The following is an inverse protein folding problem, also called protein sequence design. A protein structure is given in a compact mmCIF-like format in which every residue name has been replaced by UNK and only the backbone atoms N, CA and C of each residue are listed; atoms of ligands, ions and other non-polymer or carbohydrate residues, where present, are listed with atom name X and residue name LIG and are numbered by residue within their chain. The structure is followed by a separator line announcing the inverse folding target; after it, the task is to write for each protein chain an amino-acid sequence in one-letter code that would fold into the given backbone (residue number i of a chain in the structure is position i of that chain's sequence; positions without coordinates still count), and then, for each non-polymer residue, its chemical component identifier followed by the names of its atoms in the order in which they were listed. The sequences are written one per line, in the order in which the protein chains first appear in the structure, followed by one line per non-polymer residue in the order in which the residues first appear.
data_IF_617640243011
#
_entry.id   IF_617640243011
#
_cell.length_a   1.000
_cell.length_b   1.000
_cell.length_c   1.000
_cell.angle_alpha   90.00
_cell.angle_beta   90.00
_cell.angle_gamma   90.00
#
_symmetry.space_group_name_H-M   'P 1'
#
loop_
_entity.id
_entity.type
_entity.pdbx_description
1 polymer ?
#
# COMPACT_ATOMS: atom_id res chain seq x y z
N UNK A 1 -16.69 12.63 -12.32
CA UNK A 1 -14.82 12.60 -12.02
C UNK A 1 -13.80 12.04 -11.00
N UNK A 2 -14.20 12.67 -10.05
CA UNK A 2 -13.25 12.23 -9.01
C UNK A 2 -13.32 10.52 -8.83
N UNK A 3 -14.30 10.02 -8.80
CA UNK A 3 -14.31 8.34 -8.42
C UNK A 3 -13.52 7.63 -10.20
N UNK A 4 -13.52 7.95 -10.69
CA UNK A 4 -13.03 7.63 -12.66
C UNK A 4 -11.23 7.90 -11.96
N UNK A 5 -10.92 9.08 -11.73
CA UNK A 5 -9.75 9.65 -11.47
C UNK A 5 -8.66 8.52 -10.13
N UNK A 6 -9.89 7.95 -9.25
CA UNK A 6 -8.67 7.12 -8.38
C UNK A 6 -9.51 5.49 -8.78
N UNK A 7 -10.25 5.22 -9.36
CA UNK A 7 -9.84 3.73 -9.74
C UNK A 7 -8.60 4.07 -11.18
N UNK A 8 -8.48 4.54 -11.80
CA UNK A 8 -7.43 4.61 -12.72
C UNK A 8 -5.97 4.82 -12.26
N UNK A 9 -6.24 5.57 -10.68
CA UNK A 9 -4.79 5.95 -10.01
C UNK A 9 -4.68 4.59 -9.48
N UNK A 10 -5.45 4.19 -8.33
CA UNK A 10 -5.75 2.97 -7.82
C UNK A 10 -5.35 1.84 -9.03
N UNK A 11 -6.37 1.84 -9.74
CA UNK A 11 -5.29 0.50 -10.60
C UNK A 11 -4.18 0.67 -11.54
N UNK A 12 -3.26 1.55 -11.70
CA UNK A 12 -2.06 1.76 -12.23
C UNK A 12 -1.14 1.53 -10.87
N UNK A 13 -1.46 2.13 -9.94
CA UNK A 13 -0.70 2.32 -8.27
C UNK A 13 -0.94 0.62 -7.89
N UNK A 14 -1.88 -0.08 -8.23
CA UNK A 14 -1.89 -1.92 -7.25
C UNK A 14 -1.37 -2.44 -8.79
N UNK A 15 -1.08 -2.60 -9.84
CA UNK A 15 -0.66 -3.06 -10.58
C UNK A 15 1.09 -3.15 -10.44
N UNK A 16 1.58 -1.38 -10.49
CA UNK A 16 3.00 -1.31 -9.93
C UNK A 16 3.47 -1.80 -8.93
N UNK A 17 2.46 -1.65 -7.87
CA UNK A 17 2.84 -2.54 -6.59
C UNK A 17 2.88 -3.96 -6.43
N UNK A 18 1.87 -4.45 -7.42
CA UNK A 18 1.83 -6.09 -7.65
C UNK A 18 3.17 -6.46 -8.45
N UNK A 19 3.36 -5.73 -9.54
CA UNK A 19 4.78 -6.46 -10.21
C UNK A 19 6.47 -6.02 -9.54
N UNK A 20 6.32 -5.20 -8.95
CA UNK A 20 7.40 -4.86 -8.18
C UNK A 20 7.67 -5.69 -6.53
N UNK A 21 6.39 -5.90 -5.50
CA UNK A 21 6.28 -6.57 -4.92
C UNK A 21 6.72 -5.98 -3.42
N UNK A 22 6.86 -4.67 -3.74
CA UNK A 22 7.12 -3.82 -2.19
C UNK A 22 6.32 -3.43 -1.21
N UNK A 23 4.92 -3.71 -1.94
CA UNK A 23 3.84 -3.58 -1.33
C UNK A 23 3.37 -1.85 -1.62
N UNK A 24 2.28 -1.80 -2.19
CA UNK A 24 2.17 -0.39 -2.70
C UNK A 24 3.13 0.63 -2.53
N UNK A 25 2.92 0.88 -0.87
CA UNK A 25 2.99 2.50 -0.17
C UNK A 25 4.00 3.49 -0.79
N UNK A 26 5.26 2.80 -1.58
CA UNK A 26 6.19 3.62 -2.47
C UNK A 26 5.46 4.18 -3.44
N UNK A 27 4.60 4.21 -3.58
CA UNK A 27 3.73 4.36 -4.98
C UNK A 27 2.57 4.91 -4.83
N UNK A 28 1.69 4.48 -4.08
CA UNK A 28 0.44 5.30 -3.68
C UNK A 28 0.43 6.35 -2.24
N UNK A 29 1.51 6.61 -2.04
CA UNK A 29 1.91 7.91 -0.91
C UNK A 29 1.73 9.15 -1.87
N UNK A 30 2.83 9.11 -2.78
CA UNK A 30 3.12 10.22 -3.29
C UNK A 30 2.04 10.42 -4.56
N UNK A 31 1.08 9.51 -5.26
CA UNK A 31 0.13 9.25 -5.81
C UNK A 31 -1.22 10.03 -5.10
N UNK A 32 -1.45 9.92 -4.27
CA UNK A 32 -2.40 10.61 -3.40
C UNK A 32 -2.40 11.87 -2.75
N UNK A 33 -0.76 12.31 -2.79
CA UNK A 33 -0.73 13.17 -1.95
C UNK A 33 -0.69 14.40 -3.31
N UNK A 34 -0.25 13.74 -4.57
CA UNK A 34 -0.75 14.48 -5.39
C UNK A 34 -2.20 15.17 -5.73
N UNK A 35 -3.13 14.14 -5.58
CA UNK A 35 -4.37 14.07 -6.38
C UNK A 35 -4.93 15.16 -5.08
N UNK A 36 -4.39 15.00 -3.76
CA UNK A 36 -5.29 15.61 -2.73
C UNK A 36 -4.99 17.16 -2.80
N UNK A 37 -3.46 17.17 -3.50
CA UNK A 37 -3.35 18.59 -3.53
C UNK A 37 -3.77 18.90 -4.69
N UNK A 38 -3.84 18.48 -5.86
CA UNK A 38 -5.14 19.05 -6.60
C UNK A 38 -6.48 19.36 -6.96
N UNK A 39 -6.69 18.25 -5.72
CA UNK A 39 -8.21 19.09 -5.13
C UNK A 39 -8.58 20.29 -4.07
N UNK A 40 -7.54 20.58 -3.26
CA UNK A 40 -6.92 21.93 -2.63
C UNK A 40 -7.11 21.52 -1.35
N UNK A 41 -7.08 19.84 -0.61
CA UNK A 41 -6.64 19.38 0.73
C UNK A 41 -6.18 20.55 1.53
N UNK A 42 -6.37 20.71 2.70
CA UNK A 42 -5.37 21.49 3.47
C UNK A 42 -3.38 20.70 3.62
N UNK A 43 -2.54 21.41 3.40
CA UNK A 43 -1.43 21.14 3.79
C UNK A 43 -1.30 19.89 5.13
N UNK A 44 -1.81 20.46 6.05
CA UNK A 44 -1.76 20.41 7.45
C UNK A 44 -2.48 18.53 7.75
N UNK A 45 -3.33 18.62 7.04
CA UNK A 45 -3.88 17.53 7.05
C UNK A 45 -3.45 16.01 5.76
N UNK A 46 -3.48 16.81 4.57
CA UNK A 46 -2.87 15.86 3.32
C UNK A 46 -2.20 14.63 3.60
N UNK A 47 -0.75 15.25 4.02
CA UNK A 47 0.25 14.29 4.79
C UNK A 47 -0.55 13.74 5.53
N UNK A 48 -1.19 13.14 6.47
CA UNK A 48 -1.25 12.46 7.32
C UNK A 48 -2.60 11.58 6.79
N UNK A 49 -3.85 12.49 5.36
CA UNK A 49 -4.91 11.16 5.17
C UNK A 49 -4.18 10.74 3.88
N UNK A 50 -2.80 11.03 3.29
CA UNK A 50 -2.19 10.44 2.21
C UNK A 50 -1.33 9.39 2.87
N UNK A 51 -0.93 9.33 3.74
CA UNK A 51 -0.23 8.26 4.75
C UNK A 51 -1.33 7.13 5.46
N UNK A 52 -2.22 7.87 5.62
CA UNK A 52 -3.15 6.81 6.38
C UNK A 52 -4.08 5.67 5.74
N UNK A 53 -4.22 6.29 4.45
CA UNK A 53 -4.92 5.89 3.76
C UNK A 53 -3.94 4.84 2.63
N UNK A 54 -3.11 5.27 2.77
CA UNK A 54 -1.70 4.24 2.25
C UNK A 54 -1.55 3.29 3.23
N UNK A 55 -1.54 3.37 4.14
CA UNK A 55 -1.54 1.73 5.34
C UNK A 55 -2.50 1.16 4.78
N UNK A 56 -3.61 1.60 4.89
CA UNK A 56 -4.94 0.71 4.44
C UNK A 56 -5.11 0.55 3.55
N UNK A 57 -4.29 0.48 2.55
CA UNK A 57 -4.18 -0.17 1.21
C UNK A 57 -2.74 -1.51 1.26
N UNK A 58 -2.05 -0.78 2.02
CA UNK A 58 -0.12 -1.94 2.20
C UNK A 58 -0.93 -2.87 3.18
N UNK A 59 -2.10 -3.44 4.01
CA UNK A 59 -2.60 -4.05 4.47
C UNK A 59 -3.81 -5.03 3.42
N UNK A 60 -4.13 -4.78 2.86
CA UNK A 60 -4.82 -5.35 1.69
C UNK A 60 -3.67 -6.00 0.61
N UNK A 61 -3.37 -5.66 -0.03
CA UNK A 61 -1.88 -5.76 -0.71
C UNK A 61 -1.08 -6.34 -0.44
N UNK A 62 -0.65 -6.57 0.75
CA UNK A 62 0.20 -7.28 2.09
C UNK A 62 -0.31 -8.54 2.41
N UNK A 63 -1.61 -9.32 2.65
CA UNK A 63 -2.54 -9.93 2.65
C UNK A 63 -2.19 -11.02 1.43
N UNK A 64 -2.28 -10.53 0.23
CA UNK A 64 -2.54 -10.78 -1.11
C UNK A 64 -0.83 -11.72 -1.55
N UNK A 65 -0.48 -10.75 -0.92
CA UNK A 65 1.49 -10.94 -1.29
C UNK A 65 1.62 -12.33 -0.47
N UNK A 66 1.35 -12.02 0.80
CA UNK A 66 1.17 -13.47 1.52
C UNK A 66 0.85 -15.01 0.92
N UNK A 67 -0.46 -14.86 0.80
CA UNK A 67 -1.07 -15.47 0.53
C UNK A 67 -0.55 -16.29 -1.10
N UNK A 68 -0.13 -15.54 -1.90
CA UNK A 68 0.57 -15.64 -3.13
C UNK A 68 1.84 -16.62 -2.71
N UNK A 69 2.57 -16.13 -1.73
CA UNK A 69 4.09 -16.72 -1.54
C UNK A 69 4.08 -17.71 -1.39
N UNK A 70 2.68 -18.21 -0.02
CA UNK A 70 2.53 -19.14 0.90
C UNK A 70 1.62 -20.27 0.07
N UNK A 71 1.12 -19.88 -1.20
CA UNK A 71 0.84 -20.76 -2.21
C UNK A 71 2.37 -21.47 -2.83
N UNK A 72 2.95 -20.53 -2.79
CA UNK A 72 4.49 -21.34 -3.93
C UNK A 72 5.12 -22.17 -2.45
N UNK A 73 4.94 -22.14 -1.32
CA UNK A 73 5.76 -22.39 -0.39
C UNK A 73 7.00 -22.02 -0.25
N UNK A 74 7.01 -20.67 -0.81
CA UNK A 74 8.17 -19.99 -0.35
C UNK A 74 8.21 -19.35 0.88
N UNK A 75 7.20 -19.50 2.08
CA UNK A 75 7.19 -19.10 3.72
C UNK A 75 7.30 -20.05 4.37
N UNK A 76 8.61 -19.47 4.88
CA UNK A 76 9.22 -19.97 6.41
C UNK A 76 8.71 -19.51 7.51
N UNK A 77 7.96 -19.93 7.83
CA UNK A 77 6.70 -19.86 8.92
C UNK A 77 7.37 -19.11 10.64
N UNK A 78 8.43 -19.97 10.23
CA UNK A 78 9.52 -20.04 11.65
C UNK A 78 10.97 -18.60 11.88
N UNK A 79 10.89 -18.34 10.58
CA UNK A 79 11.75 -16.76 10.55
C UNK A 79 10.52 -15.47 10.61
N UNK A 80 9.26 -16.10 9.80
CA UNK A 80 8.32 -14.96 10.41
C UNK A 80 7.91 -14.62 11.65
N UNK A 81 7.65 -15.80 12.28
CA UNK A 81 7.64 -15.59 13.59
C UNK A 81 8.22 -14.52 14.90
N UNK A 82 9.69 -14.89 14.24
CA UNK A 82 10.95 -14.56 15.13
C UNK A 82 10.90 -13.20 14.90
N UNK A 83 10.62 -12.76 13.31
CA UNK A 83 10.47 -11.11 12.87
C UNK A 83 9.23 -10.57 13.35
N UNK A 84 8.53 -11.02 13.25
CA UNK A 84 7.21 -10.70 14.01
C UNK A 84 7.22 -10.57 15.00
N UNK A 85 7.54 -11.01 16.04
CA UNK A 85 7.86 -10.81 17.42
C UNK A 85 8.84 -9.45 17.42
N UNK A 86 9.97 -9.33 16.82
CA UNK A 86 10.78 -7.91 16.78
C UNK A 86 10.46 -7.10 15.98
N UNK A 87 9.08 -6.75 15.59
CA UNK A 87 8.31 -5.77 14.71
C UNK A 87 7.52 -4.90 15.64
N UNK A 88 7.34 -6.29 16.51
CA UNK A 88 5.81 -5.74 17.68
C UNK A 88 6.55 -5.47 19.16
N UNK A 89 7.48 -5.79 19.59
CA UNK A 89 8.25 -5.30 20.56
C UNK A 89 9.13 -5.02 20.33
#
# INVERSE_FOLDING_TARGET
MEFALYLVLGGCAGVLAGLFGVGGGMVIVPVLVFSFTMQGFDPLVLTHLAVGTSLATIVFTSLNSIRAHHRRGAVQWSVVLWMTVGILF
#
